data_IF_536304936159
#
_entry.id   IF_536304936159
#
_cell.length_a   1.000
_cell.length_b   1.000
_cell.length_c   1.000
_cell.angle_alpha   90.00
_cell.angle_beta   90.00
_cell.angle_gamma   90.00
#
_symmetry.space_group_name_H-M   'P 1'
#
loop_
_entity.id
_entity.type
_entity.pdbx_description
1 polymer ?
#
# COMPACT_ATOMS: atom_id res chain seq x y z
N UNK A 1 -17.03 -6.74 23.56
CA UNK A 1 -17.36 -5.27 22.91
C UNK A 1 -16.03 -4.42 22.39
N UNK A 2 -15.27 -4.55 21.09
CA UNK A 2 -14.10 -3.86 21.40
C UNK A 2 -14.86 -1.96 20.95
N UNK A 3 -14.12 -1.09 21.83
CA UNK A 3 -14.39 0.14 22.01
C UNK A 3 -14.47 0.50 19.72
N UNK A 4 -15.12 0.68 19.35
CA UNK A 4 -14.60 1.21 17.97
C UNK A 4 -14.36 2.80 18.23
N UNK A 5 -12.78 2.93 18.32
CA UNK A 5 -12.17 4.08 18.32
C UNK A 5 -12.47 4.20 17.15
N UNK A 6 -12.96 5.75 17.01
CA UNK A 6 -12.88 6.69 16.36
C UNK A 6 -11.50 7.42 15.51
N UNK A 7 -11.42 6.32 14.36
CA UNK A 7 -9.73 6.30 13.76
C UNK A 7 -10.00 7.64 12.93
N UNK A 8 -9.21 8.55 13.18
CA UNK A 8 -9.49 9.94 12.72
C UNK A 8 -8.59 9.68 11.56
N UNK A 9 -8.92 10.13 10.00
CA UNK A 9 -8.01 9.75 8.63
C UNK A 9 -6.68 10.31 8.94
N UNK A 10 -5.42 8.75 8.42
CA UNK A 10 -4.36 9.07 8.48
C UNK A 10 -3.75 9.84 7.70
N UNK A 11 -2.79 10.44 7.87
CA UNK A 11 -1.98 11.23 6.96
C UNK A 11 -1.21 10.59 6.07
N UNK A 12 -0.86 11.08 5.07
CA UNK A 12 0.51 10.45 4.30
C UNK A 12 2.00 10.57 5.26
N UNK A 13 2.47 9.82 4.98
CA UNK A 13 3.81 9.35 5.76
C UNK A 13 4.91 9.85 4.79
N UNK A 14 4.96 9.50 3.28
CA UNK A 14 5.82 9.41 2.53
C UNK A 14 5.78 10.08 0.87
N UNK A 15 6.33 10.95 0.62
CA UNK A 15 6.12 12.30 -0.52
C UNK A 15 6.55 11.25 -1.61
N UNK A 16 6.38 11.90 -3.00
CA UNK A 16 6.90 12.18 -4.27
C UNK A 16 8.12 11.68 -4.17
N UNK A 17 9.39 11.08 -4.85
CA UNK A 17 10.44 10.70 -5.51
C UNK A 17 11.17 11.82 -5.52
N UNK A 18 10.58 12.90 -6.03
CA UNK A 18 11.77 14.84 -6.27
C UNK A 18 11.30 15.10 -4.93
N UNK A 19 10.91 14.77 -4.12
CA UNK A 19 10.84 15.73 -2.82
C UNK A 19 11.02 14.67 -1.70
N UNK A 20 11.37 13.19 -1.63
CA UNK A 20 12.11 12.10 -0.83
C UNK A 20 13.60 12.60 -1.14
N UNK A 21 13.98 12.96 0.52
CA UNK A 21 15.31 13.04 0.63
C UNK A 21 15.94 12.05 0.68
N UNK A 22 17.24 11.85 0.27
CA UNK A 22 18.02 10.52 0.67
C UNK A 22 18.17 9.43 2.09
N UNK A 23 17.49 8.47 1.96
CA UNK A 23 17.32 8.23 3.66
C UNK A 23 18.49 7.72 3.81
N UNK A 24 19.34 7.38 2.94
CA UNK A 24 20.77 7.01 3.56
C UNK A 24 21.96 7.76 4.31
N UNK A 25 21.23 8.97 3.92
CA UNK A 25 22.18 10.67 4.20
C UNK A 25 21.56 11.43 5.05
N UNK A 26 20.03 11.32 4.84
CA UNK A 26 19.10 12.45 5.83
C UNK A 26 18.41 11.87 6.19
N UNK A 27 18.04 11.48 7.51
CA UNK A 27 16.55 10.99 7.82
C UNK A 27 16.14 12.00 9.16
N UNK A 28 16.61 13.14 8.87
CA UNK A 28 16.06 14.04 10.05
C UNK A 28 14.73 14.95 9.48
N UNK A 29 13.93 14.82 10.03
CA UNK A 29 12.60 15.80 9.99
C UNK A 29 10.92 15.43 9.63
N UNK A 30 10.99 14.24 8.89
CA UNK A 30 9.71 13.89 8.42
C UNK A 30 8.58 13.42 9.22
N UNK A 31 9.11 13.43 10.17
CA UNK A 31 7.93 12.45 11.80
C UNK A 31 7.35 14.17 12.39
N UNK A 32 7.78 15.23 12.19
CA UNK A 32 7.74 16.12 13.17
C UNK A 32 6.21 16.61 12.79
N UNK A 33 5.60 16.61 11.94
CA UNK A 33 3.71 16.59 12.20
C UNK A 33 2.94 15.20 12.83
N UNK A 34 3.39 14.09 12.63
CA UNK A 34 2.66 13.16 12.95
C UNK A 34 3.39 12.63 14.21
N UNK A 35 4.14 13.07 15.14
CA UNK A 35 4.46 12.86 16.25
C UNK A 35 3.71 12.91 17.63
N UNK A 36 2.38 13.87 17.19
CA UNK A 36 1.34 14.19 18.10
C UNK A 36 0.51 13.05 18.25
N UNK A 37 -0.02 12.55 17.09
CA UNK A 37 -1.44 11.81 16.84
C UNK A 37 -0.86 10.38 16.53
N UNK A 38 0.67 9.67 17.16
CA UNK A 38 0.65 8.57 17.09
C UNK A 38 0.56 8.26 18.80
N UNK A 39 -0.50 7.15 18.99
CA UNK A 39 -0.69 6.95 20.68
C UNK A 39 0.23 5.72 20.70
N UNK A 40 0.94 6.04 22.13
CA UNK A 40 1.82 4.68 22.47
C UNK A 40 3.47 4.42 22.51
N UNK A 41 3.30 4.06 21.16
CA UNK A 41 4.43 3.02 20.80
C UNK A 41 5.85 4.05 20.98
N UNK A 42 6.94 3.91 21.61
CA UNK A 42 8.25 4.02 21.31
C UNK A 42 8.79 5.24 20.01
N UNK A 43 9.00 6.21 20.41
CA UNK A 43 9.67 7.30 19.33
C UNK A 43 10.69 6.35 18.42
N UNK A 44 11.44 5.86 19.02
CA UNK A 44 12.78 4.58 18.38
C UNK A 44 12.31 3.82 17.41
N UNK A 45 11.00 2.92 17.82
CA UNK A 45 10.42 2.25 17.50
C UNK A 45 9.76 2.23 15.66
N UNK A 46 8.92 3.44 15.56
CA UNK A 46 8.39 4.44 14.59
C UNK A 46 10.16 4.77 13.46
N UNK A 47 10.54 5.28 14.49
CA UNK A 47 12.07 5.97 13.62
C UNK A 47 12.31 4.60 12.61
N UNK A 48 12.88 3.86 13.50
CA UNK A 48 13.25 2.56 12.78
C UNK A 48 12.34 2.18 11.55
N UNK A 49 10.80 1.78 11.59
CA UNK A 49 10.31 1.58 10.95
C UNK A 49 9.89 2.15 9.73
N UNK A 50 10.30 3.42 9.59
CA UNK A 50 10.18 4.72 8.68
C UNK A 50 11.21 4.62 7.71
N UNK A 51 11.96 4.93 8.40
CA UNK A 51 13.88 4.54 8.26
C UNK A 51 13.84 3.25 7.15
N UNK A 52 13.54 2.12 7.49
CA UNK A 52 13.93 1.37 6.79
C UNK A 52 12.82 0.94 5.82
N UNK A 53 11.34 1.18 5.75
CA UNK A 53 10.57 1.58 4.92
C UNK A 53 11.16 2.02 3.55
N UNK A 54 11.92 3.61 4.46
CA UNK A 54 12.57 4.62 3.26
C UNK A 54 13.31 4.27 2.15
N UNK A 55 14.58 3.51 2.99
CA UNK A 55 15.56 2.80 2.56
C UNK A 55 15.27 1.57 1.12
N UNK A 56 14.55 0.99 1.73
CA UNK A 56 13.47 -0.04 0.75
C UNK A 56 12.94 0.57 -0.41
N UNK A 57 11.70 1.36 -0.24
CA UNK A 57 11.13 2.09 -1.26
C UNK A 57 12.16 2.91 -2.32
N UNK A 58 13.35 4.02 -1.77
CA UNK A 58 14.11 4.32 -2.28
C UNK A 58 14.81 3.57 -3.06
N UNK A 59 15.41 2.37 -2.79
CA UNK A 59 15.84 1.42 -3.54
C UNK A 59 15.41 0.83 -5.09
N UNK A 60 13.91 1.08 -5.21
CA UNK A 60 13.26 1.37 -6.50
C UNK A 60 13.21 2.81 -7.34
N UNK A 61 14.20 3.50 -6.76
CA UNK A 61 13.78 4.41 -7.66
C UNK A 61 14.35 5.06 -9.10
N UNK A 62 14.63 4.13 -9.91
CA UNK A 62 14.85 4.29 -11.25
C UNK A 62 13.41 4.03 -11.81
N UNK A 63 12.75 3.57 -11.50
CA UNK A 63 10.90 3.66 -11.73
C UNK A 63 9.98 3.96 -11.46
N UNK A 64 9.19 5.03 -11.70
CA UNK A 64 8.61 5.81 -10.68
C UNK A 64 6.90 5.11 -10.65
N UNK A 65 6.46 4.12 -11.47
CA UNK A 65 5.59 3.47 -11.37
C UNK A 65 5.60 2.12 -10.55
N UNK A 66 7.21 1.91 -10.28
CA UNK A 66 7.46 0.70 -9.32
C UNK A 66 7.62 1.54 -7.78
N UNK A 67 8.24 2.24 -7.57
CA UNK A 67 8.26 3.51 -6.47
C UNK A 67 7.14 3.83 -6.17
N UNK A 68 6.12 4.48 -6.75
CA UNK A 68 4.65 4.25 -6.49
C UNK A 68 3.90 3.70 -5.71
N UNK A 69 3.76 2.00 -6.31
CA UNK A 69 3.28 0.82 -6.39
C UNK A 69 4.17 0.71 -4.73
N UNK A 70 5.66 0.37 -4.40
CA UNK A 70 5.74 -0.26 -3.06
C UNK A 70 5.88 0.87 -2.20
N UNK A 71 5.79 2.15 -2.76
CA UNK A 71 5.48 3.02 -1.47
C UNK A 71 3.79 2.48 -0.99
N UNK A 72 3.00 3.02 -1.67
CA UNK A 72 1.67 3.14 -1.65
C UNK A 72 1.10 1.47 -0.80
N UNK A 73 1.82 0.03 -0.62
CA UNK A 73 1.88 -0.70 -0.07
C UNK A 73 2.66 -0.70 0.92
N UNK A 74 3.51 -0.22 1.00
CA UNK A 74 4.08 -0.72 2.81
C UNK A 74 3.58 0.62 3.27
N UNK A 75 3.02 1.69 3.20
CA UNK A 75 2.60 3.34 3.77
C UNK A 75 1.43 2.70 4.11
N UNK A 76 0.78 1.65 3.46
CA UNK A 76 -0.40 1.49 3.94
C UNK A 76 -0.28 0.28 4.98
N UNK A 77 0.80 -0.40 4.97
CA UNK A 77 1.09 -1.47 6.02
C UNK A 77 1.43 -0.97 7.75
N UNK A 78 2.64 0.34 7.24
CA UNK A 78 2.75 0.99 8.66
C UNK A 78 2.13 1.92 9.17
N UNK A 79 0.72 2.32 8.63
CA UNK A 79 -0.09 3.35 8.81
C UNK A 79 -1.12 2.18 9.87
N UNK A 80 -1.08 0.97 9.58
CA UNK A 80 -2.23 -0.29 9.81
C UNK A 80 -1.71 -0.58 11.02
N UNK A 81 -0.10 -0.65 11.02
CA UNK A 81 0.46 -1.11 12.09
C UNK A 81 0.42 -0.02 13.35
N UNK A 82 0.46 0.99 13.07
CA UNK A 82 0.88 1.87 14.17
C UNK A 82 -0.58 2.50 14.63
N UNK A 83 -1.26 2.71 13.83
CA UNK A 83 -2.77 3.07 14.15
C UNK A 83 -4.09 2.45 14.59
N UNK A 84 -3.68 1.09 13.96
CA UNK A 84 -4.65 -0.08 14.67
C UNK A 84 -4.44 -1.16 15.32
N UNK A 85 -2.89 -1.51 15.09
CA UNK A 85 -2.70 -2.75 16.13
C UNK A 85 -1.45 -2.10 16.90
N UNK A 86 -1.68 -0.64 17.00
CA UNK A 86 -0.83 -0.10 17.43
C UNK A 86 0.40 -0.63 18.59
N UNK A 87 1.54 -1.33 16.86
CA UNK A 87 2.68 -1.92 17.24
C UNK A 87 3.80 -1.51 15.66
N UNK A 88 4.95 -1.72 15.90
CA UNK A 88 6.00 -1.77 15.01
C UNK A 88 5.65 -2.40 13.90
N UNK A 89 5.83 -2.34 12.49
CA UNK A 89 5.91 -3.05 11.86
C UNK A 89 6.60 -4.05 10.95
N UNK A 90 7.89 -3.78 12.36
CA UNK A 90 8.85 -4.98 12.70
C UNK A 90 8.83 -6.08 13.51
N UNK A 91 7.65 -6.23 14.43
CA UNK A 91 7.27 -6.64 15.10
C UNK A 91 6.09 -7.81 14.99
N UNK A 92 5.30 -7.43 13.70
CA UNK A 92 4.11 -8.00 12.48
C UNK A 92 4.78 -9.64 12.57
N UNK A 93 3.58 -10.53 13.03
CA UNK A 93 3.47 -11.93 12.45
C UNK A 93 2.73 -12.08 11.52
N UNK A 94 2.39 -13.14 11.53
CA UNK A 94 1.72 -14.22 10.15
C UNK A 94 0.44 -13.64 10.06
N UNK A 95 -0.16 -14.05 11.73
CA UNK A 95 -1.78 -13.70 11.90
C UNK A 95 -2.42 -12.39 11.60
N UNK A 96 -1.13 -11.21 11.97
CA UNK A 96 -1.84 -10.02 11.94
C UNK A 96 -0.97 -9.28 10.39
N UNK A 97 -0.37 -10.33 9.33
CA UNK A 97 -0.32 -9.71 8.10
C UNK A 97 -1.66 -9.86 7.17
N UNK A 98 -2.41 -11.66 7.92
CA UNK A 98 -3.48 -12.33 7.46
C UNK A 98 -4.80 -11.04 7.87
N UNK A 99 -4.77 -10.00 9.13
CA UNK A 99 -5.15 -9.68 9.61
C UNK A 99 -5.02 -7.76 8.69
N UNK A 100 -4.28 -7.99 8.38
CA UNK A 100 -4.07 -6.51 7.32
C UNK A 100 -4.36 -7.12 6.14
N UNK A 101 -4.92 -8.03 5.25
CA UNK A 101 -5.02 -8.01 4.25
C UNK A 101 -6.57 -8.18 4.14
N UNK A 102 -7.25 -8.42 5.37
CA UNK A 102 -8.60 -8.36 5.43
C UNK A 102 -9.39 -7.02 5.99
N UNK A 103 -8.08 -5.92 6.56
CA UNK A 103 -8.43 -4.91 6.48
C UNK A 103 -8.36 -3.67 4.96
N UNK A 104 -7.44 -4.42 4.01
CA UNK A 104 -7.23 -3.73 3.31
C UNK A 104 -8.73 -3.99 1.91
N UNK A 105 -9.45 -5.15 2.51
CA UNK A 105 -10.22 -5.65 1.49
C UNK A 105 -11.85 -4.92 2.18
N UNK A 106 -11.78 -4.36 3.07
CA UNK A 106 -13.05 -3.81 4.08
C UNK A 106 -12.30 -2.32 5.03
N UNK A 107 -11.57 -1.82 4.50
CA UNK A 107 -11.31 -0.12 5.55
C UNK A 107 -12.11 0.53 5.93
N UNK A 108 -11.94 1.19 7.07
CA UNK A 108 -13.44 2.34 7.62
C UNK A 108 -13.27 3.15 6.69
N UNK A 109 -13.99 4.11 6.41
CA UNK A 109 -14.82 5.11 5.36
C UNK A 109 -13.87 5.79 5.42
N UNK A 110 -13.55 6.49 7.06
CA UNK A 110 -12.50 7.72 6.61
C UNK A 110 -10.93 7.75 6.44
N UNK A 111 -10.82 6.24 5.77
CA UNK A 111 -9.71 5.78 5.09
C UNK A 111 -9.57 5.67 3.73
N UNK A 112 -10.97 5.97 3.32
CA UNK A 112 -11.18 5.53 1.86
C UNK A 112 -11.44 7.01 1.35
N UNK A 113 -10.69 7.55 0.53
CA UNK A 113 -11.05 8.63 -0.22
C UNK A 113 -12.13 8.44 -1.88
N UNK A 114 -12.59 9.22 -1.76
CA UNK A 114 -13.61 9.12 -3.24
C UNK A 114 -12.99 10.17 -4.74
N UNK A 115 -11.68 10.55 -4.07
CA UNK A 115 -10.63 11.17 -5.13
C UNK A 115 -9.84 10.71 -5.34
N UNK A 116 -8.44 11.03 -5.77
CA UNK A 116 -7.13 10.86 -6.25
C UNK A 116 -6.98 12.76 -5.94
N UNK A 117 -6.11 12.76 -5.10
CA UNK A 117 -5.91 13.52 -4.45
C UNK A 117 -3.80 13.90 -4.02
N UNK A 118 -3.15 14.82 -4.02
CA UNK A 118 -1.92 14.50 -4.18
C UNK A 118 -1.47 14.44 -2.71
N UNK A 119 -0.49 13.85 -2.51
CA UNK A 119 -0.32 13.30 -1.17
C UNK A 119 -0.10 14.61 -0.33
N UNK A 120 0.91 15.29 -0.56
CA UNK A 120 1.63 16.38 -0.54
C UNK A 120 1.33 17.46 -1.11
N UNK A 121 1.06 18.89 0.48
CA UNK A 121 0.88 20.25 -0.95
C UNK A 121 1.88 21.29 -0.02
N UNK A 122 1.31 22.24 -1.05
CA UNK A 122 3.14 23.51 -0.71
C UNK A 122 1.84 24.52 0.17
N UNK A 123 2.49 24.94 0.92
CA UNK A 123 1.75 25.63 1.94
C UNK A 123 2.97 26.48 2.72
N UNK A 124 2.68 27.76 1.94
CA UNK A 124 3.67 28.81 2.41
C UNK A 124 5.28 28.61 2.10
N UNK A 125 5.23 27.84 0.97
CA UNK A 125 6.69 27.62 0.70
C UNK A 125 7.40 26.01 1.40
N UNK A 126 5.75 25.45 2.55
CA UNK A 126 6.79 24.30 2.63
C UNK A 126 6.27 22.92 2.24
N UNK A 127 6.69 21.96 2.07
CA UNK A 127 5.75 20.62 1.80
C UNK A 127 5.03 19.48 2.99
N UNK A 128 3.89 20.05 3.27
CA UNK A 128 2.93 19.76 4.13
C UNK A 128 2.03 18.45 3.94
N UNK A 129 2.00 17.22 4.52
CA UNK A 129 0.77 16.64 4.50
C UNK A 129 -0.24 16.98 3.63
N UNK A 130 -1.40 16.51 2.79
CA UNK A 130 -2.36 17.02 2.97
C UNK A 130 -3.76 15.80 3.22
N UNK A 131 -4.44 16.63 4.33
CA UNK A 131 -5.46 16.45 4.70
C UNK A 131 -6.47 15.52 4.43
N UNK A 132 -7.18 16.04 2.94
CA UNK A 132 -7.57 15.54 2.04
C UNK A 132 -7.64 13.91 1.33
N UNK A 133 -6.28 13.82 1.36
CA UNK A 133 -5.56 12.83 1.33
C UNK A 133 -6.02 11.28 1.86
N UNK A 134 -6.61 10.02 0.88
CA UNK A 134 -6.29 8.37 1.76
C UNK A 134 -6.01 7.59 1.10
N UNK A 135 -5.23 6.47 2.14
CA UNK A 135 -4.99 5.14 1.63
C UNK A 135 -5.40 4.57 0.55
N UNK A 136 -6.84 4.14 0.96
CA UNK A 136 -7.65 3.66 -0.19
C UNK A 136 -8.64 4.54 -0.86
N UNK A 137 -9.00 4.63 -1.82
CA UNK A 137 -9.91 4.99 -3.06
C UNK A 137 -10.52 4.74 -3.76
N UNK A 138 -12.01 4.66 -3.65
CA UNK A 138 -13.25 4.36 -4.45
C UNK A 138 -13.01 4.64 -5.90
N UNK A 139 -12.74 4.05 -7.00
CA UNK A 139 -13.16 3.76 -8.31
C UNK A 139 -14.36 3.34 -8.94
N UNK A 140 -14.87 4.48 -9.86
CA UNK A 140 -16.20 3.59 -10.47
C UNK A 140 -15.21 3.56 -11.83
N UNK A 141 -16.12 2.90 -12.86
CA UNK A 141 -15.42 2.74 -13.96
C UNK A 141 -15.81 3.67 -14.89
N UNK A 142 -15.11 4.06 -16.00
CA UNK A 142 -14.92 5.21 -17.17
C UNK A 142 -16.10 5.19 -17.52
N UNK A 143 -17.15 4.02 -17.69
CA UNK A 143 -18.16 4.55 -18.47
C UNK A 143 -19.39 5.10 -17.29
N UNK A 144 -19.41 4.39 -16.20
CA UNK A 144 -20.21 4.72 -15.11
C UNK A 144 -19.85 6.63 -14.65
N UNK A 145 -18.77 6.79 -14.77
CA UNK A 145 -18.51 8.25 -14.70
C UNK A 145 -18.62 9.31 -15.72
N UNK A 146 -18.87 8.45 -17.04
CA UNK A 146 -19.54 9.26 -18.63
C UNK A 146 -20.85 9.33 -18.16
N UNK A 147 -21.47 8.39 -17.69
CA UNK A 147 -22.87 8.30 -17.11
C UNK A 147 -23.40 9.56 -15.50
N UNK A 148 -22.28 10.21 -14.99
CA UNK A 148 -22.74 10.98 -14.06
C UNK A 148 -22.33 10.29 -12.31
N UNK A 149 -21.93 8.99 -12.25
CA UNK A 149 -21.95 8.33 -11.13
C UNK A 149 -20.43 8.72 -10.68
N UNK A 150 -21.02 9.29 -9.48
CA UNK A 150 -19.47 9.71 -8.48
C UNK A 150 -18.91 8.37 -7.41
N UNK A 151 -17.75 8.34 -7.24
CA UNK A 151 -17.36 7.15 -6.53
C UNK A 151 -17.56 7.79 -4.92
N UNK A 152 -17.96 6.52 -4.37
CA UNK A 152 -18.71 6.46 -2.88
C UNK A 152 -17.80 5.59 -2.11
N UNK A 153 -17.58 6.00 -1.05
CA UNK A 153 -16.38 5.19 0.05
C UNK A 153 -16.93 3.63 0.42
N UNK A 154 -18.32 3.49 0.41
CA UNK A 154 -18.96 1.91 0.68
C UNK A 154 -19.11 1.09 -0.77
N UNK A 155 -18.48 1.80 -2.16
CA UNK A 155 -18.28 0.86 -3.30
C UNK A 155 -17.04 0.50 -3.47
N UNK A 156 -15.50 1.04 -1.87
CA UNK A 156 -14.43 0.24 -2.32
C UNK A 156 -14.53 -1.21 -2.19
N UNK A 157 -14.06 -1.39 -3.28
CA UNK A 157 -13.21 -3.01 -3.22
C UNK A 157 -12.24 -3.23 -3.81
N UNK A 158 -11.15 -4.29 -3.20
CA UNK A 158 -9.76 -4.61 -3.62
C UNK A 158 -9.72 -5.61 -4.76
N UNK A 159 -9.08 -5.41 -5.75
CA UNK A 159 -9.23 -6.33 -7.14
C UNK A 159 -8.18 -7.37 -6.45
N UNK A 160 -8.45 -8.66 -6.75
CA UNK A 160 -7.84 -10.00 -7.33
C UNK A 160 -5.69 -9.67 -7.51
N UNK A 161 -6.05 -8.70 -8.59
CA UNK A 161 -4.52 -8.43 -8.86
C UNK A 161 -4.25 -7.47 -7.78
N UNK A 162 -4.39 -6.85 -7.16
CA UNK A 162 -4.16 -6.03 -6.01
C UNK A 162 -3.84 -6.62 -4.98
N UNK A 163 -4.77 -7.32 -4.88
CA UNK A 163 -4.36 -8.31 -3.09
C UNK A 163 -2.86 -8.91 -3.95
N UNK A 164 -2.66 -9.84 -5.05
CA UNK A 164 -1.52 -10.07 -4.95
C UNK A 164 -0.21 -9.51 -5.44
N UNK A 165 -0.86 -8.20 -6.13
CA UNK A 165 0.37 -7.28 -5.94
C UNK A 165 1.03 -7.09 -4.40
N UNK A 166 -0.14 -6.29 -3.69
CA UNK A 166 -0.20 -6.28 -1.93
C UNK A 166 0.96 -7.54 -1.58
N UNK A 167 0.46 -8.66 -1.43
CA UNK A 167 1.83 -9.71 -1.15
C UNK A 167 2.68 -10.01 -1.49
N UNK A 168 2.91 -9.61 -3.05
CA UNK A 168 4.41 -9.84 -3.75
C UNK A 168 5.31 -8.57 -3.11
N UNK A 169 4.82 -7.23 -2.81
CA UNK A 169 5.23 -6.05 -2.62
C UNK A 169 5.73 -6.47 -1.06
N UNK A 170 4.79 -6.61 -0.10
CA UNK A 170 5.18 -7.40 1.14
C UNK A 170 6.19 -8.28 1.73
N UNK A 171 5.72 -8.76 0.63
CA UNK A 171 7.18 -10.00 0.85
C UNK A 171 8.30 -10.00 0.41
N UNK A 172 8.85 -8.94 -0.60
CA UNK A 172 9.99 -8.21 -1.28
C UNK A 172 10.05 -7.08 0.16
N UNK A 173 9.17 -6.49 0.89
CA UNK A 173 9.75 -6.09 1.76
C UNK A 173 10.48 -6.76 2.95
N UNK A 174 9.57 -7.65 3.64
CA UNK A 174 9.87 -8.39 4.43
C UNK A 174 11.08 -9.31 4.36
N UNK A 175 11.28 -9.65 2.72
CA UNK A 175 12.89 -10.07 2.43
C UNK A 175 13.86 -9.07 2.71
N UNK A 176 13.80 -7.73 1.68
CA UNK A 176 14.30 -6.82 2.22
C UNK A 176 14.91 -6.46 4.04
N UNK A 177 13.81 -6.57 5.02
CA UNK A 177 14.17 -6.49 6.29
C UNK A 177 14.94 -7.14 7.09
N UNK A 178 14.46 -8.65 6.49
CA UNK A 178 15.69 -10.22 6.61
C UNK A 178 17.29 -9.60 6.25
N UNK A 179 17.39 -9.01 4.91
CA UNK A 179 19.03 -8.40 4.88
C UNK A 179 19.25 -7.88 5.50
N UNK A 180 18.52 -6.85 6.04
CA UNK A 180 19.31 -5.39 7.02
C UNK A 180 19.22 -6.07 8.57
N UNK A 181 19.12 -7.50 8.70
CA UNK A 181 18.50 -7.87 9.99
C UNK A 181 17.83 -7.26 11.12
N UNK A 182 16.69 -6.71 10.60
CA UNK A 182 15.98 -5.76 11.28
C UNK A 182 14.68 -7.01 11.76
N UNK A 183 14.90 -8.24 11.18
CA UNK A 183 13.98 -9.53 11.30
C UNK A 183 14.38 -10.55 11.17
N UNK A 184 13.75 -11.70 11.65
CA UNK A 184 14.37 -12.92 11.64
C UNK A 184 13.83 -13.96 10.63
N UNK A 185 12.52 -13.30 10.55
CA UNK A 185 11.36 -14.23 9.40
C UNK A 185 10.83 -13.25 8.85
N UNK A 186 10.32 -13.81 7.22
CA UNK A 186 9.21 -12.94 6.42
C UNK A 186 7.84 -13.67 6.69
N UNK A 187 6.79 -12.80 7.71
CA UNK A 187 5.68 -12.90 7.81
C UNK A 187 4.86 -13.45 6.67
N UNK A 188 4.98 -12.59 5.77
CA UNK A 188 4.23 -13.39 4.16
C UNK A 188 4.21 -14.20 3.87
N UNK A 189 5.48 -14.56 3.51
CA UNK A 189 6.12 -16.20 3.28
C UNK A 189 5.18 -17.35 4.08
N UNK A 190 5.49 -17.27 5.62
CA UNK A 190 4.90 -17.59 6.58
C UNK A 190 3.26 -18.35 5.95
N UNK A 191 2.34 -17.29 5.39
CA UNK A 191 1.48 -17.18 5.06
C UNK A 191 1.28 -18.45 3.97
N UNK A 192 0.80 -19.81 4.15
CA UNK A 192 0.38 -21.02 3.63
C UNK A 192 -0.91 -21.57 2.65
N UNK A 193 -1.88 -20.41 3.04
CA UNK A 193 -3.14 -20.85 1.84
C UNK A 193 -3.31 -19.29 1.57
N UNK A 194 -2.16 -18.68 1.02
CA UNK A 194 -2.82 -17.29 -0.14
C UNK A 194 -3.84 -17.15 -0.72
N UNK A 195 -4.16 -18.49 -1.44
CA UNK A 195 -5.74 -19.03 -1.97
C UNK A 195 -6.85 -18.79 -0.93
N UNK A 196 -6.69 -18.44 -0.02
CA UNK A 196 -8.37 -17.57 1.03
C UNK A 196 -8.51 -15.99 0.35
N UNK A 197 -7.19 -15.27 0.26
CA UNK A 197 -7.28 -14.40 -0.22
C UNK A 197 -7.38 -13.87 -1.77
N UNK A 198 -6.98 -15.08 -2.07
CA UNK A 198 -6.38 -14.84 -4.06
C UNK A 198 -7.71 -15.82 -4.61
N UNK A 199 -8.35 -15.66 -5.24
CA UNK A 199 -9.58 -16.27 -5.90
C UNK A 199 -8.53 -16.77 -7.39
N UNK A 200 -8.28 -17.95 -7.50
CA UNK A 200 -7.73 -18.32 -9.07
C UNK A 200 -8.80 -17.99 -9.89
N UNK A 201 -8.77 -16.97 -10.77
CA UNK A 201 -9.19 -16.69 -11.66
C UNK A 201 -8.75 -17.66 -13.07
N UNK A 202 -9.54 -18.68 -13.22
CA UNK A 202 -9.78 -19.66 -14.34
C UNK A 202 -9.91 -18.74 -15.70
N UNK A 203 -8.59 -18.38 -16.04
CA UNK A 203 -8.96 -17.79 -17.04
C UNK A 203 -8.53 -18.64 -17.93
N UNK A 204 -9.76 -19.09 -18.80
CA UNK A 204 -10.03 -19.79 -20.11
C UNK A 204 -9.07 -19.04 -20.76
N UNK A 205 -7.65 -19.49 -21.06
CA UNK A 205 -6.74 -18.85 -22.60
C UNK A 205 -7.80 -19.03 -23.65
N UNK A 206 -8.49 -17.97 -24.14
CA UNK A 206 -8.55 -18.35 -25.34
C UNK A 206 -7.40 -18.96 -26.59
N UNK A 207 -7.40 -20.05 -26.95
CA UNK A 207 -6.33 -20.51 -27.70
C UNK A 207 -6.81 -19.65 -28.89
N UNK A 208 -6.30 -18.65 -29.30
CA UNK A 208 -6.51 -17.97 -30.36
C UNK A 208 -6.03 -19.07 -31.91
N UNK A 209 -7.15 -19.54 -31.98
CA UNK A 209 -7.35 -20.30 -33.12
C UNK A 209 -6.99 -19.96 -34.39
N UNK A 210 -5.78 -19.93 -35.05
CA UNK A 210 -5.54 -19.21 -36.40
C UNK A 210 -6.41 -20.31 -37.17
N UNK A 211 -7.39 -18.64 -37.86
CA UNK A 211 -8.29 -19.71 -38.71
C UNK A 211 -8.04 -20.31 -40.00
N UNK A 212 -8.33 -21.36 -40.96
CA UNK A 212 -7.84 -21.69 -42.06
C UNK A 212 -7.76 -20.79 -43.29
N UNK A 213 -8.54 -19.74 -43.04
CA UNK A 213 -7.27 -18.59 -44.07
C UNK A 213 -6.66 -17.97 -43.85
N UNK A 214 -6.31 -17.98 -42.11
CA UNK A 214 -4.80 -17.87 -42.01
C UNK A 214 -3.38 -18.38 -42.39
N UNK A 215 -4.59 -19.86 -42.00
CA UNK A 215 -2.73 -20.87 -42.13
C UNK A 215 -2.44 -20.61 -43.67
N UNK A 216 -3.94 -20.48 -44.90
CA UNK A 216 -3.50 -20.72 -45.86
C UNK A 216 -2.26 -19.55 -46.41
N UNK A 217 -2.25 -18.31 -45.65
CA UNK A 217 -2.04 -16.90 -45.84
C UNK A 217 -0.20 -17.41 -45.31
N UNK A 218 0.34 -18.49 -44.32
CA UNK A 218 1.21 -18.22 -43.87
C UNK A 218 2.11 -19.29 -44.58
N UNK A 219 1.20 -19.89 -45.29
CA UNK A 219 2.07 -21.43 -46.09
C UNK A 219 2.28 -21.14 -47.28
N UNK A 220 1.62 -20.14 -48.18
CA UNK A 220 2.55 -19.51 -49.13
C UNK A 220 3.59 -18.66 -49.32
#
# INVERSE_FOLDING_TARGET
MRRMIQMSAPLPLIDNLEHLPNPFTQFHGILGPLQNDIPQLSKVDYQRDLQLALCFIYSYNGSQATFNSYRREVERLLLWAWFVVESPALALRRDQIEEFIHFCNAPPEDWIGTKNVARFKNKMGERVPNDEWRPFVAHVSKLDFRNGQVPLSQQYSLSQAAIRATFSILSSYYGFLMQEEAVQQNPVALIRQKSKFVKKEVTRRQVRRISNLQWDYVIE
#
